data_IF_063855547409
#
_entry.id   IF_063855547409
#
_cell.length_a   1.000
_cell.length_b   1.000
_cell.length_c   1.000
_cell.angle_alpha   90.00
_cell.angle_beta   90.00
_cell.angle_gamma   90.00
#
_symmetry.space_group_name_H-M   'P 1'
#
loop_
_entity.id
_entity.type
_entity.pdbx_description
1 polymer ?
#
# COMPACT_ATOMS: atom_id res chain seq x y z
N UNK A 1 36.52 -13.32 -29.53
CA UNK A 1 35.05 -14.42 -29.68
C UNK A 1 35.63 -15.14 -31.11
N UNK A 2 35.76 -16.23 -30.87
CA UNK A 2 35.90 -17.05 -32.16
C UNK A 2 34.88 -17.41 -33.29
N UNK A 3 35.10 -17.42 -34.24
CA UNK A 3 34.43 -18.01 -35.50
C UNK A 3 33.15 -18.68 -35.35
N UNK A 4 33.64 -20.12 -34.48
CA UNK A 4 32.82 -20.88 -34.02
C UNK A 4 31.38 -20.13 -33.59
N UNK A 5 31.91 -19.43 -32.38
CA UNK A 5 30.72 -18.99 -31.14
C UNK A 5 30.10 -17.73 -32.39
N UNK A 6 30.41 -17.24 -33.16
CA UNK A 6 29.19 -16.65 -34.28
C UNK A 6 28.30 -17.41 -35.11
N UNK A 7 29.22 -18.61 -35.36
CA UNK A 7 28.29 -19.57 -36.37
C UNK A 7 26.78 -19.97 -35.58
N UNK A 8 27.69 -20.32 -34.17
CA UNK A 8 26.32 -21.03 -33.03
C UNK A 8 25.59 -20.15 -32.70
N UNK A 9 25.81 -18.58 -32.56
CA UNK A 9 24.73 -17.78 -32.37
C UNK A 9 23.97 -17.23 -33.39
N UNK A 10 24.46 -17.38 -34.82
CA UNK A 10 23.81 -17.26 -35.93
C UNK A 10 22.73 -18.20 -35.59
N UNK A 11 22.85 -19.32 -35.91
CA UNK A 11 22.23 -20.65 -36.02
C UNK A 11 20.96 -20.47 -34.74
N UNK A 12 21.46 -20.15 -33.73
CA UNK A 12 20.39 -20.25 -32.20
C UNK A 12 19.19 -18.53 -32.97
N UNK A 13 19.70 -17.66 -33.42
CA UNK A 13 18.80 -16.45 -33.74
C UNK A 13 18.05 -17.08 -34.56
N UNK A 14 18.30 -17.69 -36.11
CA UNK A 14 17.44 -18.46 -36.64
C UNK A 14 16.48 -19.39 -36.17
N UNK A 15 16.56 -20.11 -35.25
CA UNK A 15 15.72 -21.06 -34.60
C UNK A 15 14.88 -20.21 -33.65
N UNK A 16 15.33 -19.33 -33.13
CA UNK A 16 14.89 -18.22 -32.09
C UNK A 16 13.33 -17.77 -33.05
N UNK A 17 13.48 -17.12 -34.12
CA UNK A 17 13.19 -16.60 -34.88
C UNK A 17 11.91 -17.36 -35.49
N UNK A 18 12.25 -18.62 -35.94
CA UNK A 18 11.62 -20.08 -36.73
C UNK A 18 10.32 -20.02 -35.81
N UNK A 19 11.04 -20.17 -34.59
CA UNK A 19 10.30 -20.34 -33.10
C UNK A 19 8.89 -19.77 -33.02
N UNK A 20 9.34 -18.27 -32.72
CA UNK A 20 8.42 -16.95 -32.90
C UNK A 20 7.52 -16.81 -33.64
N UNK A 21 7.77 -17.39 -35.11
CA UNK A 21 6.68 -16.92 -35.87
C UNK A 21 6.02 -17.94 -35.85
N UNK A 22 5.91 -19.97 -35.52
CA UNK A 22 5.73 -20.61 -35.49
C UNK A 22 4.43 -20.49 -34.02
N UNK A 23 4.88 -19.70 -33.12
CA UNK A 23 4.21 -19.26 -32.06
C UNK A 23 2.95 -18.03 -32.60
N UNK A 24 3.05 -17.27 -33.28
CA UNK A 24 2.34 -16.37 -33.86
C UNK A 24 1.69 -16.86 -34.59
N UNK A 25 2.31 -17.60 -35.81
CA UNK A 25 0.70 -18.78 -35.87
C UNK A 25 -0.10 -19.63 -35.32
N UNK A 26 0.29 -20.08 -34.56
CA UNK A 26 -0.56 -20.76 -33.97
C UNK A 26 -1.44 -20.14 -32.98
N UNK A 27 -0.87 -18.89 -32.39
CA UNK A 27 -2.11 -17.85 -31.36
C UNK A 27 -3.36 -16.94 -33.15
N UNK A 28 -2.54 -16.73 -34.08
CA UNK A 28 -3.80 -16.90 -35.35
C UNK A 28 -4.45 -18.05 -35.17
N UNK A 29 -3.95 -19.00 -35.57
CA UNK A 29 -5.03 -20.11 -35.81
C UNK A 29 -6.28 -20.22 -34.65
N UNK A 30 -5.81 -20.03 -33.54
CA UNK A 30 -6.74 -20.07 -32.16
C UNK A 30 -7.54 -18.93 -32.15
N UNK A 31 -7.70 -17.77 -32.74
CA UNK A 31 -8.47 -16.84 -33.40
C UNK A 31 -8.59 -16.14 -32.24
N UNK A 32 -9.51 -15.59 -31.44
CA UNK A 32 -10.09 -15.23 -30.37
C UNK A 32 -9.63 -15.89 -29.32
N UNK A 33 -9.24 -16.72 -29.02
CA UNK A 33 -9.49 -17.83 -27.78
C UNK A 33 -7.83 -17.86 -27.14
N UNK A 34 -6.99 -17.05 -28.13
CA UNK A 34 -5.15 -16.97 -27.55
C UNK A 34 -5.64 -15.96 -26.64
N UNK A 35 -5.26 -16.33 -25.08
CA UNK A 35 -4.74 -14.89 -24.28
C UNK A 35 -3.42 -14.66 -24.35
N UNK A 36 -2.34 -13.79 -24.95
CA UNK A 36 -1.38 -13.31 -24.58
C UNK A 36 -1.32 -12.54 -23.52
N UNK A 37 -0.29 -13.02 -22.64
CA UNK A 37 1.06 -12.20 -21.22
C UNK A 37 0.68 -11.18 -21.69
N UNK A 38 0.42 -10.10 -20.85
CA UNK A 38 0.52 -8.63 -21.04
C UNK A 38 1.45 -8.58 -19.19
N UNK A 39 2.86 -8.34 -19.92
CA UNK A 39 3.26 -7.67 -18.45
C UNK A 39 2.66 -6.54 -17.49
N UNK A 40 3.08 -6.76 -16.34
CA UNK A 40 2.42 -6.22 -15.33
C UNK A 40 2.52 -4.26 -15.55
N UNK A 41 1.78 -3.93 -15.85
CA UNK A 41 1.56 -2.67 -15.58
C UNK A 41 1.94 -1.23 -14.33
N UNK A 42 1.54 -2.23 -13.36
CA UNK A 42 1.51 -2.12 -11.77
C UNK A 42 2.46 -0.86 -11.58
N UNK A 43 2.23 0.16 -11.13
CA UNK A 43 3.48 1.49 -10.27
C UNK A 43 3.35 0.80 -8.46
N UNK A 44 4.43 0.52 -8.06
CA UNK A 44 4.66 0.49 -6.69
C UNK A 44 4.38 1.93 -6.36
N UNK A 45 5.12 2.97 -6.78
CA UNK A 45 5.45 4.35 -6.86
C UNK A 45 4.10 4.93 -7.77
N UNK A 46 3.70 5.91 -7.28
CA UNK A 46 2.56 6.35 -8.39
C UNK A 46 2.53 8.14 -8.12
N UNK A 47 2.86 8.92 -9.05
CA UNK A 47 2.94 10.56 -8.60
C UNK A 47 1.26 10.82 -9.41
N UNK A 48 0.43 12.05 -8.50
CA UNK A 48 -0.83 12.30 -8.88
C UNK A 48 -0.18 13.66 -8.87
N UNK A 49 -0.42 14.33 -10.30
CA UNK A 49 -0.19 15.72 -10.30
C UNK A 49 1.16 16.24 -10.19
N UNK A 50 1.55 17.22 -9.62
CA UNK A 50 2.88 17.16 -8.97
C UNK A 50 3.32 17.16 -7.67
N UNK A 51 2.36 16.31 -7.34
CA UNK A 51 2.41 15.45 -5.47
C UNK A 51 3.60 13.99 -6.31
N UNK A 52 4.54 13.61 -5.72
CA UNK A 52 5.31 12.11 -5.50
C UNK A 52 5.35 11.25 -4.19
N UNK A 53 5.07 10.39 -4.08
CA UNK A 53 5.24 9.59 -2.93
C UNK A 53 6.48 9.88 -2.42
N UNK A 54 6.91 10.40 -1.37
CA UNK A 54 9.02 10.57 -0.42
C UNK A 54 9.04 9.01 0.36
N UNK A 55 9.63 8.07 -0.17
CA UNK A 55 9.89 6.84 0.97
C UNK A 55 11.59 7.03 1.01
N UNK A 56 11.88 7.53 2.21
CA UNK A 56 13.39 6.80 2.96
C UNK A 56 13.73 5.76 2.31
N UNK A 57 15.28 5.89 2.35
CA UNK A 57 16.28 4.78 2.03
C UNK A 57 16.04 3.68 2.67
N UNK A 58 15.88 3.66 4.10
CA UNK A 58 15.79 2.28 4.54
C UNK A 58 14.04 2.11 5.15
N UNK A 59 12.77 2.53 4.29
CA UNK A 59 11.85 1.67 3.79
C UNK A 59 11.61 0.53 3.18
N UNK A 60 11.13 -0.16 3.85
CA UNK A 60 10.78 -1.52 3.01
C UNK A 60 9.07 -0.86 2.06
N UNK A 61 9.25 -1.30 0.70
CA UNK A 61 7.51 -0.80 0.20
C UNK A 61 7.71 -2.83 -0.62
N UNK A 62 6.62 -3.02 -0.43
CA UNK A 62 6.54 -4.40 -1.50
C UNK A 62 6.08 -4.10 -2.56
N UNK A 63 6.58 -5.02 -3.50
CA UNK A 63 6.61 -4.76 -5.44
C UNK A 63 5.07 -5.04 -5.38
N UNK A 64 4.28 -5.47 -4.88
CA UNK A 64 2.60 -5.50 -5.43
C UNK A 64 1.68 -4.47 -3.92
N UNK A 65 2.61 -3.59 -3.24
CA UNK A 65 2.24 -2.26 -2.69
C UNK A 65 1.69 -1.02 -3.72
N UNK A 66 1.14 -0.36 -3.35
CA UNK A 66 0.45 0.56 -4.33
C UNK A 66 0.49 2.06 -3.55
N UNK A 67 1.94 2.89 -3.65
CA UNK A 67 1.41 4.09 -3.00
C UNK A 67 1.42 5.39 -3.91
N UNK A 68 0.64 5.88 -3.73
CA UNK A 68 -0.02 7.01 -4.54
C UNK A 68 -0.23 8.31 -4.32
N UNK A 69 0.53 9.57 -4.75
CA UNK A 69 0.43 10.68 -4.32
C UNK A 69 0.95 11.66 -3.51
N UNK A 70 0.52 12.51 -2.28
CA UNK A 70 0.78 12.50 -1.41
C UNK A 70 1.47 11.98 -0.22
N UNK A 71 2.27 10.84 -0.33
CA UNK A 71 2.74 10.02 0.83
C UNK A 71 3.91 10.30 1.52
N UNK A 72 4.47 10.65 2.74
CA UNK A 72 5.54 10.38 3.20
C UNK A 72 5.63 9.33 3.74
N UNK A 73 6.56 8.37 3.91
CA UNK A 73 7.36 7.11 4.26
C UNK A 73 8.42 7.60 5.33
N UNK A 74 8.37 7.06 6.54
CA UNK A 74 9.56 7.41 7.48
C UNK A 74 10.64 6.39 7.28
N UNK A 75 11.95 6.69 8.24
CA UNK A 75 13.22 5.68 7.90
C UNK A 75 12.15 4.53 9.01
N UNK A 76 13.31 3.05 8.24
CA UNK A 76 12.87 1.66 8.67
C UNK A 76 11.25 1.60 8.95
N UNK A 77 10.32 1.92 8.42
CA UNK A 77 9.03 1.76 8.22
C UNK A 77 8.46 1.03 7.08
N UNK A 78 8.10 -0.09 6.93
CA UNK A 78 7.71 -1.27 6.04
C UNK A 78 6.12 -1.18 5.44
N UNK A 79 6.35 -1.25 4.29
CA UNK A 79 4.91 -1.20 3.43
C UNK A 79 4.69 -2.67 2.92
N UNK A 80 3.60 -3.30 3.74
CA UNK A 80 3.63 -4.80 3.33
C UNK A 80 2.69 -5.44 1.70
N UNK A 81 2.76 -6.30 1.81
CA UNK A 81 1.90 -7.07 0.30
C UNK A 81 0.41 -6.42 0.39
N UNK A 82 0.22 -5.88 -1.30
CA UNK A 82 -1.13 -5.61 -1.31
C UNK A 82 -1.49 -4.58 -0.74
N UNK A 83 -0.73 -3.59 0.08
CA UNK A 83 -0.85 -2.31 0.78
C UNK A 83 -1.42 -1.66 -0.24
N UNK A 84 -2.18 -0.81 -0.28
CA UNK A 84 -2.81 0.40 -0.63
C UNK A 84 -2.74 2.29 -0.07
N UNK A 85 -1.96 2.72 -0.58
CA UNK A 85 -1.76 4.01 0.52
C UNK A 85 -2.20 5.33 -0.82
N UNK A 86 -3.44 5.52 -0.50
CA UNK A 86 -3.64 6.56 -1.66
C UNK A 86 -3.92 8.02 -0.64
N UNK A 87 -2.70 8.95 -1.05
CA UNK A 87 -2.65 10.62 -0.76
C UNK A 87 -2.85 11.24 -2.04
N UNK A 88 -4.07 11.11 -2.84
CA UNK A 88 -4.56 11.63 -3.73
C UNK A 88 -5.27 12.91 -3.83
N UNK A 89 -6.10 12.55 -2.77
CA UNK A 89 -6.76 14.22 -2.16
C UNK A 89 -6.37 14.65 -1.09
N UNK A 90 -5.60 14.50 -0.03
CA UNK A 90 -5.31 15.08 0.43
C UNK A 90 -3.26 14.45 1.20
N UNK A 91 -2.74 14.57 2.38
CA UNK A 91 -1.11 14.05 2.80
C UNK A 91 -1.89 12.57 3.16
N UNK A 92 -0.31 11.70 2.93
CA UNK A 92 -0.67 10.58 4.05
C UNK A 92 0.97 10.61 4.68
N UNK A 93 1.46 10.85 5.91
CA UNK A 93 2.29 10.85 6.84
C UNK A 93 2.35 9.44 7.85
N UNK A 94 3.74 8.89 7.37
CA UNK A 94 4.41 7.53 8.25
C UNK A 94 5.21 7.95 9.15
N UNK A 95 5.14 7.86 10.36
CA UNK A 95 6.41 7.53 10.79
C UNK A 95 7.57 6.87 10.80
N UNK A 96 8.36 7.04 11.58
CA UNK A 96 9.75 5.89 11.34
C UNK A 96 9.23 4.58 12.39
N UNK A 97 10.00 3.65 11.50
CA UNK A 97 9.62 2.59 12.69
C UNK A 97 8.73 1.79 12.36
N UNK A 98 7.81 2.17 11.49
CA UNK A 98 5.99 2.17 11.40
C UNK A 98 5.86 0.81 10.54
N UNK A 99 5.39 -0.12 10.38
CA UNK A 99 4.59 -1.04 9.90
C UNK A 99 3.07 -0.72 9.45
N UNK A 100 2.83 -1.41 8.04
CA UNK A 100 1.57 -1.12 7.36
C UNK A 100 1.66 -2.73 6.94
N UNK A 101 0.77 -4.03 7.67
CA UNK A 101 0.54 -4.90 7.01
C UNK A 101 0.15 -5.53 5.98
N UNK A 102 -0.25 -6.32 5.50
CA UNK A 102 -0.77 -6.97 4.45
C UNK A 102 -1.84 -6.62 4.17
N UNK A 103 -2.47 -6.11 2.86
CA UNK A 103 -3.70 -5.90 2.18
C UNK A 103 -4.30 -4.54 2.69
N UNK A 104 -3.67 -3.88 4.27
CA UNK A 104 -4.20 -2.57 4.53
C UNK A 104 -4.28 -1.74 3.37
N UNK A 105 -5.70 -0.48 3.79
CA UNK A 105 -5.45 0.18 2.53
C UNK A 105 -5.83 1.26 3.39
N UNK A 106 -5.08 2.72 3.17
CA UNK A 106 -4.80 3.99 3.86
C UNK A 106 -5.09 4.84 2.66
N UNK A 107 -6.25 5.93 3.23
CA UNK A 107 -7.19 7.18 2.42
C UNK A 107 -7.06 7.66 3.11
N UNK A 108 -7.55 9.02 2.67
CA UNK A 108 -7.63 10.12 2.75
C UNK A 108 -9.32 11.18 2.60
N UNK A 109 -9.72 11.44 3.89
CA UNK A 109 -10.72 12.63 3.39
C UNK A 109 -10.32 13.85 3.21
N UNK A 110 -10.60 14.36 1.50
CA UNK A 110 -10.51 15.72 1.00
C UNK A 110 -11.50 17.21 2.37
N UNK A 111 -12.00 16.86 2.78
CA UNK A 111 -12.84 17.53 3.53
C UNK A 111 -14.18 16.59 4.08
N UNK A 112 -13.98 16.73 5.68
CA UNK A 112 -15.61 16.03 6.68
C UNK A 112 -16.89 17.20 6.26
N UNK A 113 -17.49 16.33 6.63
CA UNK A 113 -19.18 16.97 6.27
C UNK A 113 -18.83 18.91 7.07
N UNK A 114 -18.02 18.89 8.24
CA UNK A 114 -17.64 20.03 9.14
C UNK A 114 -16.62 21.00 8.18
N UNK A 115 -16.36 20.57 6.62
CA UNK A 115 -15.53 21.69 6.09
C UNK A 115 -13.90 21.57 6.38
N UNK A 116 -13.74 20.34 8.14
CA UNK A 116 -12.22 20.26 8.23
C UNK A 116 -11.43 19.24 7.30
N UNK A 117 -10.47 19.63 6.60
CA UNK A 117 -9.51 18.60 5.89
C UNK A 117 -8.94 17.73 7.04
N UNK A 118 -8.67 16.42 6.37
CA UNK A 118 -8.64 15.46 7.77
C UNK A 118 -6.97 14.56 6.43
N UNK A 119 -5.75 15.26 7.02
CA UNK A 119 -4.62 14.23 6.23
C UNK A 119 -4.72 12.74 7.48
N UNK A 120 -3.97 11.86 7.07
CA UNK A 120 -3.56 10.61 7.54
C UNK A 120 -2.12 10.76 8.14
N UNK A 121 -2.12 10.75 9.33
CA UNK A 121 -1.11 10.88 9.98
C UNK A 121 -0.86 9.55 10.72
N UNK A 122 0.51 8.68 10.63
CA UNK A 122 0.42 8.03 11.13
C UNK A 122 2.09 7.78 12.31
N UNK A 123 2.17 7.83 13.17
CA UNK A 123 3.22 8.12 14.02
C UNK A 123 4.15 7.36 14.25
N UNK A 124 5.35 6.99 14.84
CA UNK A 124 6.59 6.49 15.25
C UNK A 124 6.21 5.00 15.62
N UNK A 125 7.18 4.19 14.92
CA UNK A 125 6.91 2.59 15.74
C UNK A 125 5.26 2.53 15.85
N UNK A 126 4.31 2.32 15.08
CA UNK A 126 3.15 1.96 14.82
C UNK A 126 2.72 0.85 14.33
N UNK A 127 2.42 -0.14 14.67
CA UNK A 127 1.86 -1.32 13.69
C UNK A 127 0.38 -1.37 13.53
N UNK A 128 0.29 -1.50 12.04
CA UNK A 128 -1.10 -1.20 11.34
C UNK A 128 -1.26 -3.03 10.90
N UNK A 129 -2.26 -3.87 11.41
CA UNK A 129 -2.04 -4.93 11.35
C UNK A 129 -3.21 -5.44 9.59
N UNK A 130 -2.70 -6.84 9.33
CA UNK A 130 -3.41 -7.07 8.06
C UNK A 130 -4.82 -6.29 7.79
N UNK A 131 -4.94 -6.03 6.54
CA UNK A 131 -6.33 -5.74 6.56
C UNK A 131 -6.86 -4.51 6.94
N UNK A 132 -6.08 -3.79 8.07
CA UNK A 132 -6.90 -2.54 8.76
C UNK A 132 -6.92 -1.54 7.57
N UNK A 133 -8.19 -0.85 7.50
CA UNK A 133 -8.44 0.57 7.03
C UNK A 133 -8.73 2.06 7.79
N UNK A 134 -7.83 2.60 7.57
CA UNK A 134 -7.40 4.23 7.83
C UNK A 134 -7.70 4.76 7.06
N UNK A 135 -8.66 5.90 7.46
CA UNK A 135 -9.36 6.82 6.28
C UNK A 135 -9.68 7.72 7.29
N UNK A 136 -8.54 8.99 6.81
CA UNK A 136 -8.51 10.57 6.89
C UNK A 136 -8.10 10.46 9.27
N UNK A 137 -7.98 9.71 9.34
CA UNK A 137 -7.27 9.63 11.24
C UNK A 137 -5.67 10.08 11.66
N UNK A 138 -6.13 9.93 12.32
CA UNK A 138 -4.79 10.46 13.37
C UNK A 138 -4.04 9.70 14.27
N UNK A 139 -2.95 8.68 14.23
CA UNK A 139 -2.51 7.75 15.38
C UNK A 139 -1.17 7.93 15.59
N UNK A 140 -0.82 8.46 16.74
CA UNK A 140 0.36 8.52 17.79
C UNK A 140 1.31 7.54 17.68
N UNK A 141 2.19 7.88 18.06
CA UNK A 141 3.43 6.66 17.99
C UNK A 141 2.93 5.43 19.22
N UNK A 142 3.70 4.56 18.79
CA UNK A 142 3.48 3.16 19.68
C UNK A 142 2.43 2.98 19.97
N UNK A 143 1.07 3.26 18.77
CA UNK A 143 -0.13 2.78 19.19
C UNK A 143 -0.30 1.61 18.35
N UNK A 144 -1.15 0.58 18.25
CA UNK A 144 -1.77 -0.48 17.63
C UNK A 144 -2.88 -0.47 16.97
N UNK A 145 -2.86 -0.83 15.79
CA UNK A 145 -4.21 -0.71 15.05
C UNK A 145 -4.36 -2.51 14.68
N UNK A 146 -5.17 -3.18 14.98
CA UNK A 146 -5.24 -4.54 15.02
C UNK A 146 -5.80 -5.05 13.81
N UNK A 147 -5.75 -5.90 13.43
CA UNK A 147 -6.02 -6.69 11.86
C UNK A 147 -7.35 -6.43 11.54
N UNK A 148 -8.18 -6.36 10.40
CA UNK A 148 -8.99 -6.24 10.00
C UNK A 148 -9.79 -4.92 10.67
N UNK A 149 -9.14 -3.83 11.07
CA UNK A 149 -9.70 -2.82 11.92
C UNK A 149 -10.29 -1.98 10.74
N UNK A 150 -11.11 -0.89 11.28
CA UNK A 150 -11.48 0.25 10.18
C UNK A 150 -11.67 1.24 10.97
N UNK A 151 -10.89 2.40 10.74
CA UNK A 151 -10.61 4.03 11.31
C UNK A 151 -11.51 4.94 10.31
N UNK A 152 -12.44 5.29 10.66
CA UNK A 152 -13.10 6.58 10.01
C UNK A 152 -12.74 8.07 10.16
N UNK A 153 -12.89 9.32 9.81
CA UNK A 153 -12.84 10.19 9.23
C UNK A 153 -12.66 10.85 10.73
N UNK A 154 -11.47 11.60 10.91
CA UNK A 154 -10.91 11.86 12.50
C UNK A 154 -10.95 11.42 13.72
N UNK A 155 -10.91 10.07 13.69
CA UNK A 155 -10.13 9.30 14.80
C UNK A 155 -8.93 9.72 15.08
N UNK A 156 -9.04 9.59 16.24
CA UNK A 156 -7.63 9.84 17.01
C UNK A 156 -7.18 8.82 18.10
N UNK A 157 -6.35 7.88 17.74
CA UNK A 157 -5.47 7.05 18.48
C UNK A 157 -4.81 7.26 18.91
N UNK A 158 -4.89 7.60 20.25
CA UNK A 158 -3.76 8.64 21.28
C UNK A 158 -2.21 7.59 21.42
N UNK A 159 -1.19 7.78 21.89
CA UNK A 159 0.28 7.01 22.68
C UNK A 159 -0.39 5.38 23.13
N UNK A 160 0.13 4.45 22.79
CA UNK A 160 0.23 3.38 23.26
C UNK A 160 -1.03 2.77 23.58
N UNK A 161 -2.37 3.37 23.09
CA UNK A 161 -3.57 2.91 22.50
C UNK A 161 -3.69 2.11 21.87
N UNK A 162 -4.70 0.86 21.93
CA UNK A 162 -4.91 0.06 21.00
C UNK A 162 -6.16 -0.53 20.35
N UNK A 163 -6.36 -0.53 18.90
CA UNK A 163 -7.61 -0.73 18.52
C UNK A 163 -7.28 -2.03 18.10
N UNK A 164 -8.84 -2.76 18.82
CA UNK A 164 -9.14 -4.46 18.58
C UNK A 164 -8.87 -4.86 16.82
N UNK A 165 -8.55 -6.45 17.15
CA UNK A 165 -8.74 -6.75 15.63
C UNK A 165 -10.74 -6.52 14.96
N UNK A 166 -11.08 -6.29 13.87
CA UNK A 166 -12.23 -5.79 13.32
C UNK A 166 -13.06 -5.07 14.05
N UNK A 167 -12.21 -3.99 14.67
CA UNK A 167 -12.80 -3.06 15.41
C UNK A 167 -13.41 -2.13 14.07
N UNK A 168 -14.75 -1.32 13.88
CA UNK A 168 -15.27 -0.15 13.50
C UNK A 168 -15.02 1.22 14.57
N UNK A 169 -14.05 1.92 14.40
CA UNK A 169 -13.75 3.22 15.03
C UNK A 169 -14.67 4.51 14.14
N UNK A 170 -15.59 5.01 14.59
CA UNK A 170 -16.60 5.91 14.26
C UNK A 170 -16.23 7.37 14.57
N UNK A 171 -16.42 8.20 13.32
CA UNK A 171 -15.77 9.79 12.93
C UNK A 171 -15.20 10.15 14.37
N UNK A 172 -14.17 10.84 14.02
CA UNK A 172 -13.72 12.29 15.59
C UNK A 172 -13.89 11.23 16.74
N UNK A 173 -14.01 9.73 17.09
CA UNK A 173 -12.92 8.66 18.20
C UNK A 173 -11.75 9.24 18.46
N UNK A 174 -12.63 9.84 19.87
CA UNK A 174 -11.04 10.00 20.19
C UNK A 174 -10.52 8.53 21.14
N UNK A 175 -9.24 7.44 20.85
CA UNK A 175 -8.99 6.56 22.07
C UNK A 175 -7.89 6.87 22.73
N UNK A 176 -8.13 6.71 24.14
CA UNK A 176 -7.59 7.34 25.03
C UNK A 176 -5.96 6.91 25.22
N UNK A 177 -4.96 7.07 25.64
CA UNK A 177 -3.50 6.47 26.07
C UNK A 177 -4.00 5.10 26.67
N UNK A 178 -3.09 4.44 26.42
CA UNK A 178 -3.15 2.85 26.80
C UNK A 178 -4.57 2.11 26.66
N UNK A 179 -5.62 2.54 25.88
CA UNK A 179 -6.67 2.12 26.31
C UNK A 179 -6.38 1.13 24.84
N UNK A 180 -7.89 0.42 25.15
CA UNK A 180 -7.93 -0.75 24.12
C UNK A 180 -9.43 -0.53 23.51
N UNK A 181 -9.60 -0.19 22.66
CA UNK A 181 -11.08 -0.03 21.91
C UNK A 181 -11.53 -1.20 20.74
N UNK A 182 -12.42 -1.74 21.50
CA UNK A 182 -12.96 -3.43 20.87
C UNK A 182 -13.91 -2.73 19.87
N UNK A 183 -14.46 -1.88 20.09
CA UNK A 183 -15.94 -2.15 19.13
C UNK A 183 -16.69 -0.22 19.19
N UNK A 184 -17.38 -0.16 18.32
CA UNK A 184 -17.76 1.36 18.31
C UNK A 184 -18.12 1.90 19.88
N UNK A 185 -18.37 0.71 20.46
CA UNK A 185 -19.32 1.29 21.60
C UNK A 185 -18.39 1.03 23.02
N UNK A 186 -17.14 0.78 22.97
CA UNK A 186 -16.74 -0.42 23.82
C UNK A 186 -15.07 0.02 23.96
N UNK A 187 -14.82 0.60 24.56
CA UNK A 187 -13.16 1.10 24.88
C UNK A 187 -12.73 0.69 26.92
N UNK A 188 -11.77 -0.25 26.61
CA UNK A 188 -11.99 -1.23 27.81
C UNK A 188 -10.12 -0.28 28.42
N UNK A 189 -10.10 -0.15 29.54
CA UNK A 189 -8.80 0.07 30.18
C UNK A 189 -8.49 -1.05 31.13
N UNK A 190 -7.35 -1.35 30.15
CA UNK A 190 -6.63 -2.19 31.27
C UNK A 190 -5.67 -2.12 32.26
#
# INVERSE_FOLDING_TARGET
MGTLGKAIYTVGFWIRETGQALDRLGCRLQGNYYFQEQLSRHRTLMNVFDKAPVVDRGAFVAPSASVIGDVQVGRGSSIWYGCVLRGDVNSISIGSGTNIQDNSLVHVAKSNLSGKVLPTIIGSNVTVGHSAVLHGCTVEDEAFVGMGATLLDGVYVEKHAMVAAGALVRQNTRIPCGEVCGHFTEIWVL
#
